data_IF_379422385636
#
_entry.id   IF_379422385636
#
_cell.length_a   1.000
_cell.length_b   1.000
_cell.length_c   1.000
_cell.angle_alpha   90.00
_cell.angle_beta   90.00
_cell.angle_gamma   90.00
#
_symmetry.space_group_name_H-M   'P 1'
#
loop_
_entity.id
_entity.type
_entity.pdbx_description
1 polymer ?
#
# COMPACT_ATOMS: atom_id res chain seq x y z
N UNK A 1 -27.11 22.35 10.65
CA UNK A 1 -26.34 20.52 11.21
C UNK A 1 -24.63 20.72 11.34
N UNK A 2 -24.58 20.42 12.50
CA UNK A 2 -22.88 20.05 12.91
C UNK A 2 -22.47 18.56 12.43
N UNK A 3 -22.33 18.45 10.89
CA UNK A 3 -21.85 17.63 10.20
C UNK A 3 -20.33 17.10 10.91
N UNK A 4 -19.78 16.92 11.97
CA UNK A 4 -18.80 16.65 12.79
C UNK A 4 -18.95 14.97 12.00
N UNK A 5 -18.12 15.06 11.02
CA UNK A 5 -17.62 13.48 9.86
C UNK A 5 -16.37 13.24 11.39
N UNK A 6 -16.59 12.63 12.45
CA UNK A 6 -15.74 11.51 13.15
C UNK A 6 -14.69 10.67 12.20
N UNK A 7 -14.20 11.84 11.29
CA UNK A 7 -13.00 10.17 10.45
C UNK A 7 -11.89 9.80 11.14
N UNK A 8 -12.21 9.10 12.08
CA UNK A 8 -10.91 8.26 13.02
C UNK A 8 -10.64 7.65 11.55
N UNK A 9 -9.06 7.54 11.13
CA UNK A 9 -8.47 6.69 10.48
C UNK A 9 -8.47 5.66 11.28
N UNK A 10 -9.00 4.12 10.11
CA UNK A 10 -8.85 2.94 10.40
C UNK A 10 -7.38 2.50 11.15
N UNK A 11 -7.19 1.71 12.43
CA UNK A 11 -6.05 1.55 12.54
C UNK A 11 -5.01 0.85 11.76
N UNK A 12 -4.21 1.00 11.76
CA UNK A 12 -3.27 -0.19 10.98
C UNK A 12 -2.78 -1.45 11.51
N UNK A 13 -2.54 -2.15 10.88
CA UNK A 13 -2.39 -3.70 11.62
C UNK A 13 -1.55 -4.53 11.26
N UNK A 14 -0.70 -3.70 9.63
CA UNK A 14 0.27 -4.54 8.88
C UNK A 14 1.38 -3.61 9.66
N UNK A 15 1.24 -2.23 9.12
CA UNK A 15 2.28 -1.21 9.31
C UNK A 15 1.99 -0.71 10.32
N UNK A 16 3.23 0.29 11.05
CA UNK A 16 3.09 0.90 11.99
C UNK A 16 2.05 2.11 11.83
N UNK A 17 2.07 2.28 13.39
CA UNK A 17 0.92 3.59 13.13
C UNK A 17 1.38 5.07 12.78
N UNK A 18 2.87 5.45 13.35
CA UNK A 18 3.55 6.28 12.34
C UNK A 18 4.27 5.65 11.12
N UNK A 19 3.93 5.10 10.82
CA UNK A 19 4.69 4.72 9.27
C UNK A 19 4.91 5.59 8.25
N UNK A 20 6.04 6.17 8.14
CA UNK A 20 5.93 6.83 6.94
C UNK A 20 7.23 6.37 5.83
N UNK A 21 6.77 6.70 4.50
CA UNK A 21 8.12 6.12 3.44
C UNK A 21 8.95 7.57 3.57
N UNK A 22 10.81 6.81 3.68
CA UNK A 22 11.90 7.91 3.62
C UNK A 22 12.01 7.20 2.34
N UNK A 23 12.50 6.24 2.19
CA UNK A 23 13.26 5.34 0.72
C UNK A 23 12.42 3.53 0.49
N UNK A 24 13.04 3.14 -0.52
CA UNK A 24 12.28 2.02 -0.61
C UNK A 24 12.99 1.05 0.25
N UNK A 25 14.11 0.96 0.80
CA UNK A 25 14.25 -0.02 2.08
C UNK A 25 13.08 0.34 3.34
N UNK A 26 12.95 0.95 3.29
CA UNK A 26 11.52 0.96 4.30
C UNK A 26 10.40 0.03 3.87
N UNK A 27 10.00 0.00 2.90
CA UNK A 27 8.74 -0.51 1.92
C UNK A 27 9.38 -1.70 1.62
N UNK A 28 10.40 -2.55 1.13
CA UNK A 28 11.45 -3.93 1.37
C UNK A 28 10.83 -4.96 1.90
N UNK A 29 11.12 -4.78 3.39
CA UNK A 29 10.65 -6.09 4.36
C UNK A 29 9.36 -6.62 4.08
N UNK A 30 8.29 -5.35 4.19
CA UNK A 30 6.77 -5.54 4.21
C UNK A 30 6.50 -6.13 2.73
N UNK A 31 6.91 -5.68 1.33
CA UNK A 31 6.72 -6.28 0.24
C UNK A 31 7.74 -7.67 0.29
N UNK A 32 8.55 -7.79 1.15
CA UNK A 32 9.39 -9.15 1.11
C UNK A 32 8.20 -10.05 1.91
N UNK A 33 7.90 -9.77 2.77
CA UNK A 33 6.76 -10.69 3.76
C UNK A 33 5.84 -10.95 2.99
N UNK A 34 4.83 -10.47 2.74
CA UNK A 34 4.06 -10.51 1.47
C UNK A 34 4.32 -11.63 0.46
N UNK A 35 5.41 -11.06 0.04
CA UNK A 35 5.73 -12.68 -1.28
C UNK A 35 5.92 -13.80 -0.60
N UNK A 36 6.40 -13.70 0.62
CA UNK A 36 6.83 -15.34 1.37
C UNK A 36 5.98 -15.68 2.11
N UNK A 37 5.14 -14.98 2.61
CA UNK A 37 4.39 -15.62 3.55
C UNK A 37 3.21 -16.92 3.10
N UNK A 38 3.11 -17.82 3.63
CA UNK A 38 2.78 -19.10 3.12
C UNK A 38 0.82 -18.90 3.30
N UNK A 39 0.59 -18.91 2.52
CA UNK A 39 -0.92 -19.01 2.37
C UNK A 39 -2.03 -20.08 2.52
N UNK A 40 -2.44 -20.84 3.39
CA UNK A 40 -2.24 -22.12 3.30
C UNK A 40 -3.95 -22.36 3.60
N UNK A 41 -5.04 -21.13 3.79
CA UNK A 41 -6.29 -21.34 3.89
C UNK A 41 -6.68 -19.89 3.33
N UNK A 42 -8.16 -20.34 3.42
CA UNK A 42 -8.84 -18.71 2.49
C UNK A 42 -9.01 -17.59 3.56
N UNK A 43 -8.60 -18.12 5.31
CA UNK A 43 -8.72 -16.85 5.90
C UNK A 43 -7.30 -16.36 5.79
N UNK A 44 -6.27 -17.12 5.67
CA UNK A 44 -4.99 -16.83 5.65
C UNK A 44 -4.90 -15.46 4.14
N UNK A 45 -5.48 -16.13 3.29
CA UNK A 45 -5.51 -15.52 2.03
C UNK A 45 -6.40 -14.41 1.72
N UNK A 46 -7.40 -14.17 3.22
CA UNK A 46 -7.76 -12.56 3.06
C UNK A 46 -7.73 -12.03 4.16
N UNK A 47 -6.72 -12.64 5.22
CA UNK A 47 -5.66 -11.27 6.09
C UNK A 47 -4.44 -10.76 4.82
N UNK A 48 -4.06 -11.76 4.23
CA UNK A 48 -2.85 -11.34 3.31
C UNK A 48 -3.35 -10.34 2.43
N UNK A 49 -4.76 -10.67 2.09
CA UNK A 49 -5.33 -9.36 1.05
C UNK A 49 -5.23 -7.99 1.74
N UNK A 50 -5.98 -8.14 2.78
CA UNK A 50 -6.02 -6.82 3.78
C UNK A 50 -4.71 -6.00 4.10
N UNK A 51 -3.41 -6.98 4.16
CA UNK A 51 -2.75 -6.45 4.49
C UNK A 51 -1.86 -5.68 3.41
N UNK A 52 -2.06 -6.62 1.98
CA UNK A 52 -1.26 -6.47 0.95
C UNK A 52 -1.94 -4.80 0.41
N UNK A 53 -3.32 -4.72 0.48
CA UNK A 53 -4.15 -3.85 0.28
C UNK A 53 -4.01 -2.26 1.49
N UNK A 54 -3.46 -3.02 2.82
CA UNK A 54 -3.14 -2.01 3.58
C UNK A 54 -1.69 -1.20 3.06
N UNK A 55 -0.69 -2.01 2.44
CA UNK A 55 0.63 -1.62 2.09
C UNK A 55 0.37 -0.27 0.89
N UNK A 56 -0.35 -0.89 0.23
CA UNK A 56 -0.45 -0.42 -1.25
C UNK A 56 -1.36 0.90 -0.77
N UNK A 57 -2.44 0.88 -0.18
CA UNK A 57 -3.17 2.22 0.35
C UNK A 57 -2.35 3.59 0.98
N UNK A 58 -1.29 2.69 1.98
CA UNK A 58 -0.51 3.82 2.46
C UNK A 58 1.09 4.53 1.44
N UNK A 59 1.61 3.53 0.65
CA UNK A 59 2.07 3.99 -0.32
C UNK A 59 1.27 5.07 -1.27
N UNK A 60 -0.24 4.70 -1.76
CA UNK A 60 -0.85 5.86 -2.64
C UNK A 60 -1.43 7.15 -1.89
N UNK A 61 -1.57 7.13 -0.13
CA UNK A 61 -1.84 8.39 0.58
C UNK A 61 -0.31 9.25 0.48
N UNK A 62 0.83 8.41 0.12
CA UNK A 62 1.97 9.26 0.81
C UNK A 62 2.08 10.02 -0.52
N UNK A 63 2.33 9.65 -1.68
CA UNK A 63 2.50 10.02 -3.15
C UNK A 63 1.40 11.02 -2.94
N UNK A 64 -0.09 11.02 -3.01
CA UNK A 64 -1.23 11.82 -3.28
C UNK A 64 -0.69 12.85 -2.43
N UNK A 65 -0.17 13.26 -0.74
CA UNK A 65 0.12 13.64 -0.20
C UNK A 65 1.10 14.52 -0.62
N UNK A 66 2.64 14.64 -0.88
CA UNK A 66 4.01 14.65 -1.93
C UNK A 66 3.26 15.72 -3.18
N UNK A 67 1.99 14.48 -3.74
CA UNK A 67 1.90 15.70 -4.83
C UNK A 67 1.05 16.63 -4.67
N UNK A 68 0.31 16.81 -3.97
CA UNK A 68 -0.45 18.24 -2.74
C UNK A 68 0.49 19.29 -2.37
N UNK A 69 1.68 18.68 -1.37
CA UNK A 69 2.46 19.55 -1.38
C UNK A 69 3.15 20.20 -2.05
N UNK A 70 3.81 19.56 -3.16
CA UNK A 70 4.47 20.07 -4.30
C UNK A 70 3.25 21.29 -4.97
N UNK A 71 2.26 20.57 -5.22
CA UNK A 71 1.05 21.57 -6.18
C UNK A 71 1.01 22.78 -5.17
N UNK A 72 0.61 22.44 -4.09
CA UNK A 72 0.46 24.18 -3.08
C UNK A 72 1.82 25.19 -3.38
N UNK A 73 2.82 24.07 -3.12
CA UNK A 73 4.22 25.20 -3.10
C UNK A 73 5.29 24.64 -3.95
N UNK A 74 4.74 25.37 -4.94
CA UNK A 74 5.64 25.17 -6.72
C UNK A 74 6.96 25.54 -6.69
N UNK A 75 7.03 26.37 -5.18
CA UNK A 75 8.73 27.27 -5.56
C UNK A 75 9.66 26.43 -5.02
N UNK A 76 9.10 25.42 -4.32
CA UNK A 76 9.85 24.69 -2.84
C UNK A 76 10.63 23.47 -3.48
N UNK A 77 11.78 23.48 -3.71
CA UNK A 77 12.86 22.34 -4.36
C UNK A 77 12.74 21.15 -3.33
N UNK A 78 12.57 21.11 -2.13
CA UNK A 78 12.54 19.98 -1.25
C UNK A 78 11.31 19.22 -1.47
N UNK A 79 9.96 19.86 -1.91
CA UNK A 79 8.90 18.93 -2.26
C UNK A 79 8.59 18.97 -3.32
N UNK A 80 9.80 19.02 -4.31
CA UNK A 80 9.78 19.04 -5.86
C UNK A 80 11.07 17.71 -5.83
N UNK A 81 11.77 17.85 -4.77
CA UNK A 81 13.01 16.65 -5.33
C UNK A 81 11.92 15.67 -4.41
N UNK A 82 11.46 15.56 -3.32
CA UNK A 82 10.71 14.92 -2.48
C UNK A 82 9.60 13.63 -3.31
N UNK A 83 9.38 14.85 -4.38
CA UNK A 83 8.46 14.27 -5.19
C UNK A 83 8.89 13.31 -6.42
N UNK A 84 9.86 14.30 -6.93
CA UNK A 84 10.72 13.21 -7.78
C UNK A 84 11.88 12.38 -7.45
N UNK A 85 11.92 11.91 -6.57
CA UNK A 85 12.92 10.78 -5.57
C UNK A 85 11.95 10.26 -5.34
N UNK A 86 9.98 9.88 -4.77
CA UNK A 86 9.25 8.93 -4.70
C UNK A 86 9.03 8.68 -6.29
N UNK A 87 9.04 8.94 -7.33
CA UNK A 87 8.74 8.64 -8.43
C UNK A 87 9.56 7.89 -9.39
N UNK A 88 11.30 8.39 -8.92
CA UNK A 88 11.80 8.07 -10.17
C UNK A 88 13.19 6.64 -8.98
N UNK A 89 12.75 6.77 -7.76
CA UNK A 89 13.64 5.92 -6.92
C UNK A 89 12.35 4.42 -6.25
N UNK A 90 11.34 4.79 -6.12
CA UNK A 90 10.58 4.17 -4.87
C UNK A 90 9.16 3.27 -6.14
N UNK A 91 8.76 4.31 -6.67
CA UNK A 91 7.68 3.32 -7.71
C UNK A 91 8.10 2.66 -8.62
N UNK A 92 9.77 2.87 -9.42
CA UNK A 92 9.90 1.99 -10.06
C UNK A 92 10.22 0.44 -9.38
N UNK A 93 10.48 0.81 -8.32
CA UNK A 93 10.81 -0.52 -7.43
C UNK A 93 9.72 -1.29 -6.83
N UNK A 94 8.41 -0.58 -6.68
CA UNK A 94 7.31 -1.10 -6.51
C UNK A 94 6.95 -1.82 -7.28
N UNK A 95 6.52 -1.25 -8.63
CA UNK A 95 5.88 -1.84 -9.71
C UNK A 95 5.95 -3.43 -10.17
N UNK A 96 7.59 -3.86 -10.33
CA UNK A 96 7.52 -5.16 -9.84
C UNK A 96 7.85 -6.10 -8.89
N UNK A 97 7.69 -5.52 -7.86
CA UNK A 97 7.07 -6.48 -6.80
C UNK A 97 5.28 -6.31 -6.32
N UNK A 98 4.70 -5.71 -6.61
CA UNK A 98 3.19 -5.44 -7.19
C UNK A 98 2.61 -6.96 -8.09
N UNK A 99 3.54 -6.53 -9.00
CA UNK A 99 3.22 -7.77 -10.15
C UNK A 99 3.54 -9.10 -9.33
N UNK A 100 4.86 -9.15 -8.93
CA UNK A 100 4.69 -10.78 -7.76
C UNK A 100 4.00 -10.83 -6.89
N UNK A 101 3.62 -10.30 -6.36
CA UNK A 101 2.24 -10.03 -5.28
C UNK A 101 1.21 -10.47 -6.01
N UNK A 102 0.61 -9.59 -6.93
CA UNK A 102 -0.82 -10.28 -7.80
C UNK A 102 -0.80 -11.85 -8.50
N UNK A 103 0.89 -11.60 -9.06
CA UNK A 103 0.93 -13.42 -9.34
C UNK A 103 1.09 -14.37 -8.55
N UNK A 104 1.38 -14.41 -7.16
CA UNK A 104 1.40 -15.12 -6.28
C UNK A 104 0.01 -15.18 -5.99
N UNK A 105 -1.30 -13.86 -5.75
CA UNK A 105 -2.89 -13.96 -5.51
C UNK A 105 -3.53 -15.28 -6.79
N UNK A 106 -2.89 -14.76 -7.82
CA UNK A 106 -3.30 -15.35 -9.03
C UNK A 106 -3.46 -17.14 -8.99
N UNK A 107 -2.25 -17.01 -8.23
CA UNK A 107 -1.38 -18.75 -8.30
C UNK A 107 -1.99 -19.37 -7.32
N UNK A 108 -2.71 -18.57 -6.19
CA UNK A 108 -3.46 -19.25 -5.12
C UNK A 108 -4.82 -19.57 -5.52
N UNK A 109 -4.54 -21.01 -5.15
CA UNK A 109 -5.95 -22.20 -5.37
C UNK A 109 -7.39 -21.65 -4.36
N UNK A 110 -7.25 -21.05 -3.40
CA UNK A 110 -7.83 -20.19 -2.69
C UNK A 110 -8.74 -19.47 -2.98
N UNK A 111 -8.30 -18.63 -3.67
CA UNK A 111 -8.91 -17.61 -4.82
C UNK A 111 -9.89 -17.66 -4.81
N UNK A 112 -10.33 -18.97 -5.63
CA UNK A 112 -11.75 -19.64 -6.34
C UNK A 112 -12.75 -20.03 -5.04
N UNK A 113 -11.93 -19.70 -4.06
CA UNK A 113 -12.96 -19.80 -3.05
C UNK A 113 -13.38 -18.92 -2.16
N UNK A 114 -12.50 -17.72 -2.21
CA UNK A 114 -12.91 -16.29 -1.74
C UNK A 114 -14.83 -15.66 -2.09
N UNK A 115 -15.11 -15.62 -1.20
CA UNK A 115 -16.72 -15.22 -1.38
C UNK A 115 -16.67 -14.33 -2.63
N UNK A 116 -17.50 -14.77 -3.59
CA UNK A 116 -17.15 -14.04 -5.03
C UNK A 116 -17.96 -13.10 -5.13
N UNK A 117 -18.96 -12.76 -3.49
CA UNK A 117 -20.03 -11.68 -3.15
C UNK A 117 -19.41 -10.35 -2.85
N UNK A 118 -18.34 -10.86 -2.21
CA UNK A 118 -17.73 -9.61 -0.83
C UNK A 118 -16.79 -9.05 -1.81
N UNK A 119 -15.92 -9.79 -3.11
CA UNK A 119 -15.09 -9.49 -3.62
C UNK A 119 -15.32 -9.15 -5.10
N UNK A 120 -16.58 -8.80 -5.39
CA UNK A 120 -17.04 -8.66 -6.96
C UNK A 120 -16.90 -6.96 -6.87
N UNK A 121 -16.06 -6.05 -7.42
CA UNK A 121 -16.85 -4.78 -8.13
C UNK A 121 -16.22 -4.47 -9.14
#
# INVERSE_FOLDING_TARGET
MNYSADIQKLPRNFLPADFGIKDWDSLAPYFTDLEKRDINSVEALEQWLKDASELEAVISEDACWRQIKMTCDTESKELEEAFTFFMMQIQPQIQPWSDRLNKKLLANPFLKELDQEKYYT
#
